data_IF_889011366175
#
_entry.id   IF_889011366175
#
_cell.length_a   1.000
_cell.length_b   1.000
_cell.length_c   1.000
_cell.angle_alpha   90.00
_cell.angle_beta   90.00
_cell.angle_gamma   90.00
#
_symmetry.space_group_name_H-M   'P 1'
#
loop_
_entity.id
_entity.type
_entity.pdbx_description
1 polymer ?
#
# COMPACT_ATOMS: atom_id res chain seq x y z
N UNK A 1 -14.93 -1.39 -23.60
CA UNK A 1 -14.83 -0.43 -22.14
C UNK A 1 -13.61 -0.61 -21.23
N UNK A 2 -12.88 0.10 -20.92
CA UNK A 2 -11.94 0.30 -19.88
C UNK A 2 -12.12 -0.95 -18.87
N UNK A 3 -10.95 -1.25 -18.59
CA UNK A 3 -11.45 -2.25 -17.10
C UNK A 3 -10.95 -1.62 -15.64
N UNK A 4 -11.89 -1.76 -15.11
CA UNK A 4 -12.46 -0.81 -13.92
C UNK A 4 -11.17 -1.61 -12.37
N UNK A 5 -10.80 -2.31 -13.10
CA UNK A 5 -9.44 -2.77 -12.11
C UNK A 5 -8.16 -2.50 -12.51
N UNK A 6 -8.15 -1.72 -13.35
CA UNK A 6 -6.77 -1.18 -13.69
C UNK A 6 -6.59 0.57 -14.15
N UNK A 7 -7.83 1.31 -13.39
CA UNK A 7 -7.75 2.94 -13.33
C UNK A 7 -8.26 3.10 -11.99
N UNK A 8 -7.49 4.43 -11.95
CA UNK A 8 -7.76 5.11 -10.48
C UNK A 8 -7.24 4.72 -9.54
N UNK A 9 -7.78 3.79 -8.62
CA UNK A 9 -7.48 4.10 -7.25
C UNK A 9 -6.91 2.03 -7.62
N UNK A 10 -7.21 1.48 -8.35
CA UNK A 10 -6.85 0.08 -9.18
C UNK A 10 -5.52 0.36 -9.64
N UNK A 11 -5.68 1.44 -10.62
CA UNK A 11 -4.16 1.51 -11.51
C UNK A 11 -2.91 0.67 -10.71
N UNK A 12 -2.50 0.35 -11.49
CA UNK A 12 -1.12 -0.50 -10.81
C UNK A 12 0.09 0.40 -10.28
N UNK A 13 0.34 0.63 -9.12
CA UNK A 13 1.98 0.90 -8.35
C UNK A 13 2.68 0.38 -8.60
N UNK A 14 3.92 0.89 -9.69
CA UNK A 14 5.27 0.32 -9.97
C UNK A 14 6.18 0.34 -9.09
N UNK A 15 6.51 1.17 -7.72
CA UNK A 15 7.31 1.52 -7.32
C UNK A 15 7.32 1.25 -5.79
N UNK A 16 8.24 0.74 -5.53
CA UNK A 16 8.39 0.25 -3.74
C UNK A 16 8.86 1.59 -3.32
N UNK A 17 8.23 1.94 -1.59
CA UNK A 17 8.77 2.95 -1.07
C UNK A 17 9.09 2.96 -0.12
N UNK A 18 10.63 3.42 0.83
CA UNK A 18 10.78 3.29 2.09
C UNK A 18 10.31 4.84 2.50
N UNK A 19 9.72 5.39 3.39
CA UNK A 19 8.93 6.35 3.85
C UNK A 19 9.13 6.51 5.55
N UNK A 20 10.05 7.53 6.45
CA UNK A 20 10.03 7.25 7.97
C UNK A 20 9.63 8.72 7.96
N UNK A 21 9.29 9.67 7.38
CA UNK A 21 8.73 11.46 7.34
C UNK A 21 7.75 11.42 7.54
N UNK A 22 6.61 10.40 7.73
CA UNK A 22 5.18 10.80 7.16
C UNK A 22 4.79 11.85 8.31
N UNK A 23 3.71 13.10 8.03
CA UNK A 23 2.96 13.42 8.75
C UNK A 23 1.83 12.95 9.48
N UNK A 24 1.67 13.75 10.94
CA UNK A 24 1.15 12.88 11.38
C UNK A 24 -0.10 14.59 11.74
N UNK A 25 -1.46 14.44 12.17
CA UNK A 25 -2.28 15.35 12.45
C UNK A 25 -2.54 14.89 13.82
N UNK A 26 -2.45 15.46 14.52
CA UNK A 26 -2.71 15.54 16.12
C UNK A 26 -2.00 14.46 17.00
N UNK A 27 -2.24 13.61 17.83
CA UNK A 27 -1.64 12.78 18.63
C UNK A 27 -1.63 11.29 18.31
N UNK A 28 -0.72 10.06 18.16
CA UNK A 28 -0.43 8.81 18.09
C UNK A 28 -0.81 8.46 19.73
N UNK A 29 -1.59 7.66 19.66
CA UNK A 29 -1.20 7.47 21.34
C UNK A 29 -0.33 5.91 21.23
N UNK A 30 0.52 6.63 22.77
CA UNK A 30 1.82 6.37 23.36
C UNK A 30 1.96 4.71 23.19
N UNK A 31 0.59 4.21 23.69
CA UNK A 31 0.79 2.69 23.33
C UNK A 31 0.72 1.69 22.50
N UNK A 32 0.53 2.50 21.02
CA UNK A 32 0.61 1.77 19.87
C UNK A 32 1.93 1.77 19.06
N UNK A 33 2.56 0.42 19.72
CA UNK A 33 3.65 0.22 19.41
C UNK A 33 3.64 -0.87 18.63
N UNK A 34 3.92 -1.03 17.15
CA UNK A 34 3.88 -2.20 16.36
C UNK A 34 4.23 -2.02 15.09
N UNK A 35 3.22 -2.85 14.33
CA UNK A 35 3.12 -3.37 12.41
C UNK A 35 2.02 -3.11 11.69
N UNK A 36 1.52 -1.68 11.40
CA UNK A 36 0.22 -2.27 11.11
C UNK A 36 0.89 -2.91 9.26
N UNK A 37 -0.25 -4.54 8.49
CA UNK A 37 0.20 -4.67 7.39
C UNK A 37 -0.81 -4.86 6.58
N UNK A 38 -1.01 -4.25 5.31
CA UNK A 38 -1.81 -4.58 4.17
C UNK A 38 -1.55 -5.44 3.35
N UNK A 39 -2.24 -6.34 3.05
CA UNK A 39 -1.97 -6.81 1.72
C UNK A 39 -2.93 -6.48 0.65
N UNK A 40 -2.66 -6.39 -0.76
CA UNK A 40 -3.48 -6.03 -1.69
C UNK A 40 -2.86 -6.49 -3.02
N UNK A 41 -3.80 -6.83 -4.10
CA UNK A 41 -3.13 -6.89 -5.42
C UNK A 41 -2.51 -6.02 -6.29
N UNK A 42 -1.88 -6.10 -7.03
CA UNK A 42 -0.56 -4.81 -7.57
C UNK A 42 -0.16 -5.79 -8.66
N UNK A 43 -0.39 -6.16 -9.72
CA UNK A 43 0.15 -6.74 -10.72
C UNK A 43 1.32 -6.11 -11.15
N UNK A 44 2.40 -6.85 -11.05
CA UNK A 44 3.90 -6.03 -11.85
C UNK A 44 4.40 -6.00 -13.28
N UNK A 45 3.83 -7.31 -13.78
CA UNK A 45 3.83 -7.63 -15.28
C UNK A 45 2.75 -6.65 -16.06
N UNK A 46 2.79 -6.64 -17.81
CA UNK A 46 1.46 -5.98 -18.25
C UNK A 46 0.23 -7.09 -18.19
N UNK A 47 -0.79 -7.33 -18.08
CA UNK A 47 -1.73 -7.75 -18.15
C UNK A 47 -2.79 -7.09 -19.28
N UNK A 48 -3.49 -8.51 -19.84
CA UNK A 48 -4.63 -8.22 -20.50
C UNK A 48 -5.64 -7.82 -20.09
N UNK A 49 -6.15 -6.26 -20.41
CA UNK A 49 -7.49 -5.60 -19.70
C UNK A 49 -8.77 -6.46 -20.12
N UNK A 50 -8.66 -7.24 -21.27
CA UNK A 50 -10.39 -7.96 -21.40
C UNK A 50 -10.11 -9.32 -20.52
N UNK A 51 -9.26 -9.52 -20.08
CA UNK A 51 -9.45 -10.77 -18.69
C UNK A 51 -8.93 -10.65 -17.20
N UNK A 52 -8.43 -9.88 -16.85
CA UNK A 52 -7.86 -9.17 -15.62
C UNK A 52 -8.86 -9.06 -14.60
N UNK A 53 -8.75 -9.89 -13.50
CA UNK A 53 -9.51 -9.91 -12.53
C UNK A 53 -9.07 -8.99 -11.20
N UNK A 54 -9.34 -8.62 -10.67
CA UNK A 54 -8.44 -8.07 -9.38
C UNK A 54 -8.17 -8.87 -8.77
N UNK A 55 -8.49 -10.41 -8.13
CA UNK A 55 -8.09 -11.21 -7.56
C UNK A 55 -6.90 -11.75 -8.13
N UNK A 56 -6.34 -11.62 -9.10
CA UNK A 56 -5.69 -11.98 -10.23
C UNK A 56 -3.99 -11.28 -9.84
N UNK A 57 -3.71 -10.11 -9.33
CA UNK A 57 -2.96 -9.44 -9.70
C UNK A 57 -1.99 -9.33 -7.94
N UNK A 58 -0.10 -9.41 -8.58
CA UNK A 58 0.69 -10.36 -7.25
C UNK A 58 0.34 -8.79 -6.22
N UNK A 59 0.89 -10.33 -5.23
CA UNK A 59 0.53 -9.42 -3.96
C UNK A 59 1.67 -8.29 -3.60
N UNK A 60 0.94 -7.31 -2.86
CA UNK A 60 1.74 -5.85 -2.74
C UNK A 60 1.81 -6.10 -1.21
N UNK A 61 2.13 -5.68 -0.61
CA UNK A 61 2.14 -5.64 1.01
C UNK A 61 2.45 -3.78 1.31
N UNK A 62 1.69 -3.16 1.91
CA UNK A 62 1.87 -1.84 2.63
C UNK A 62 2.03 -2.44 4.38
N UNK A 63 2.81 -1.40 4.77
CA UNK A 63 3.39 -1.72 6.24
C UNK A 63 3.59 -0.28 6.88
N UNK A 64 2.93 0.61 7.71
CA UNK A 64 3.27 1.47 8.61
C UNK A 64 3.91 0.58 10.18
N UNK A 65 4.80 1.11 10.39
CA UNK A 65 5.75 0.84 11.79
C UNK A 65 5.19 2.29 12.69
N UNK A 66 4.66 1.86 13.96
CA UNK A 66 4.98 2.85 15.20
C UNK A 66 5.80 2.53 15.88
N UNK A 67 6.59 3.56 16.49
CA UNK A 67 7.72 3.09 17.22
C UNK A 67 7.52 4.20 18.19
N UNK A 68 7.78 4.36 19.29
CA UNK A 68 8.62 5.57 20.53
C UNK A 68 9.11 6.27 19.95
N UNK A 69 8.66 7.67 19.78
CA UNK A 69 9.77 8.59 19.50
C UNK A 69 11.11 8.54 20.25
N UNK A 70 12.12 8.68 19.39
CA UNK A 70 13.57 7.96 20.22
C UNK A 70 14.05 9.54 20.91
N UNK A 71 14.20 9.80 22.11
CA UNK A 71 14.89 11.29 22.75
C UNK A 71 16.00 11.67 21.73
N UNK A 72 16.32 13.00 21.16
CA UNK A 72 17.36 13.60 20.88
C UNK A 72 18.36 13.63 22.11
#
# INVERSE_FOLDING_TARGET
MSNPFMQGNCAPVRQEYTRTDLPVIGEIPAHLVGRYLRNGPNPISEIDPDTYNWFMGDGMVHGIRLTPLQPG
#
